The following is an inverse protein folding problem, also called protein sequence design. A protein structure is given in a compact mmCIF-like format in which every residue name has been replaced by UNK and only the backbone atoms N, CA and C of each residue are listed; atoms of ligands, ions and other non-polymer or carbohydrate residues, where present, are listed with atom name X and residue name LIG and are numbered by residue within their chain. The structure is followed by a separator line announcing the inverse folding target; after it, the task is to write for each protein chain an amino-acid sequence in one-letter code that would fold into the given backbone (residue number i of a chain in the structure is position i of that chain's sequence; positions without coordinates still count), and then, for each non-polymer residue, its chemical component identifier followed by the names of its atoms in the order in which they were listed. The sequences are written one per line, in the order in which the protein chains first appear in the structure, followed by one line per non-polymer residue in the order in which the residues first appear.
data_IF_160069449774
#
_entry.id   IF_160069449774
#
_cell.length_a   1.000
_cell.length_b   1.000
_cell.length_c   1.000
_cell.angle_alpha   90.00
_cell.angle_beta   90.00
_cell.angle_gamma   90.00
#
_symmetry.space_group_name_H-M   'P 1'
#
loop_
_entity.id
_entity.type
_entity.pdbx_description
1 polymer ?
#
# COMPACT_ATOMS: atom_id res chain seq x y z
N UNK A 1 5.45 1.09 4.80
CA UNK A 1 5.84 -0.70 4.39
C UNK A 1 7.12 0.05 4.74
N UNK A 2 8.60 -1.02 5.60
CA UNK A 2 9.71 -1.00 6.14
C UNK A 2 10.74 -2.57 4.95
N UNK A 3 11.52 -2.55 4.28
CA UNK A 3 11.97 -3.43 3.81
C UNK A 3 13.62 -3.94 5.12
N UNK A 4 13.63 -5.22 5.23
CA UNK A 4 14.53 -5.39 6.09
C UNK A 4 15.79 -5.63 5.53
N UNK A 5 15.49 -6.50 4.03
CA UNK A 5 16.49 -6.54 2.59
C UNK A 5 17.15 -5.02 1.85
N UNK A 6 18.04 -5.09 1.33
CA UNK A 6 18.57 -3.85 0.32
C UNK A 6 17.06 -4.09 -0.80
N UNK A 7 16.75 -2.77 -1.15
CA UNK A 7 15.94 -2.61 -2.21
C UNK A 7 16.08 -1.22 -2.61
N UNK A 8 16.10 -1.52 -4.02
CA UNK A 8 16.90 -0.07 -4.39
C UNK A 8 15.80 1.12 -4.39
N UNK A 9 16.06 2.43 -3.95
CA UNK A 9 15.21 3.52 -4.03
C UNK A 9 14.92 3.84 -5.53
N UNK A 10 13.50 4.48 -5.54
CA UNK A 10 12.86 4.52 -6.65
C UNK A 10 11.86 3.50 -6.53
N UNK A 11 11.88 1.87 -5.91
CA UNK A 11 11.16 1.04 -6.37
C UNK A 11 9.70 1.24 -5.88
N UNK A 12 9.00 1.19 -6.42
CA UNK A 12 7.45 1.22 -6.25
C UNK A 12 6.77 0.15 -5.71
N UNK A 13 6.36 0.75 -4.62
CA UNK A 13 5.40 -0.48 -3.75
C UNK A 13 3.84 0.42 -3.35
N UNK A 14 3.22 -0.92 -4.24
CA UNK A 14 1.76 -0.54 -4.05
C UNK A 14 1.01 -1.72 -3.23
N UNK A 15 -0.19 -1.51 -2.65
CA UNK A 15 -0.90 -2.07 -1.61
C UNK A 15 -2.24 -2.60 -2.33
N UNK A 16 -2.81 -3.44 -1.90
CA UNK A 16 -4.42 -4.07 -2.07
C UNK A 16 -4.86 -4.42 -1.03
N UNK A 17 -6.35 -3.95 -0.72
CA UNK A 17 -6.86 -4.74 0.09
C UNK A 17 -7.91 -5.38 -0.42
N UNK A 18 -8.37 -6.89 0.58
CA UNK A 18 -9.42 -7.53 0.01
C UNK A 18 -9.56 -8.25 1.11
N UNK A 19 -10.97 -9.09 1.13
CA UNK A 19 -11.77 -10.31 1.90
C UNK A 19 -12.68 -10.70 0.81
N UNK A 20 -13.27 -12.00 1.96
CA UNK A 20 -14.26 -12.81 1.24
C UNK A 20 -15.54 -11.62 0.91
N UNK A 21 -15.81 -10.48 1.51
CA UNK A 21 -16.45 -9.97 1.23
C UNK A 21 -16.47 -8.53 -0.09
N UNK A 22 -15.45 -8.24 0.09
CA UNK A 22 -14.82 -7.27 -1.54
C UNK A 22 -13.03 -7.81 -1.76
N UNK A 23 -12.71 -8.49 -2.92
CA UNK A 23 -11.42 -8.84 -3.47
C UNK A 23 -10.89 -8.14 -3.27
N UNK A 24 -11.02 -6.93 -3.55
CA UNK A 24 -10.33 -5.67 -4.34
C UNK A 24 -11.28 -4.15 -3.52
N UNK A 25 -10.85 -4.09 -2.42
CA UNK A 25 -11.62 -2.31 -2.07
C UNK A 25 -11.04 -1.41 -2.73
N UNK A 26 -11.80 0.15 -3.17
CA UNK A 26 -11.28 0.60 -3.32
C UNK A 26 -10.24 1.79 -2.62
N UNK A 27 -8.77 1.82 -2.75
CA UNK A 27 -8.03 2.50 -2.16
C UNK A 27 -7.89 3.97 -2.37
N UNK A 28 -7.06 5.05 -1.73
CA UNK A 28 -6.82 6.07 -2.45
C UNK A 28 -5.45 6.31 -2.17
N UNK A 29 -4.17 6.93 -2.95
CA UNK A 29 -2.99 7.07 -2.31
C UNK A 29 -2.38 5.69 -2.13
N UNK A 30 -2.64 4.39 -2.91
CA UNK A 30 -2.45 3.18 -2.60
C UNK A 30 -0.63 2.96 -2.86
N UNK A 31 -0.09 3.86 -3.88
CA UNK A 31 1.37 3.93 -3.86
C UNK A 31 2.22 4.67 -3.19
N UNK A 32 3.44 4.47 -3.30
CA UNK A 32 4.76 4.75 -2.54
C UNK A 32 5.81 4.54 -3.40
N UNK A 33 6.92 4.91 -2.82
CA UNK A 33 8.24 4.75 -3.72
C UNK A 33 8.88 4.76 -2.25
N UNK A 34 10.06 3.53 -2.50
CA UNK A 34 11.05 3.08 -1.65
C UNK A 34 11.66 3.87 -1.52
N UNK A 35 12.27 4.51 -0.51
CA UNK A 35 13.73 5.81 -0.23
C UNK A 35 14.29 5.25 0.89
N UNK A 36 15.62 4.76 1.05
CA UNK A 36 16.21 4.63 2.75
C UNK A 36 15.61 3.16 3.19
N UNK A 37 14.99 2.29 2.75
CA UNK A 37 14.58 0.86 2.87
C UNK A 37 13.06 1.06 3.79
N UNK A 38 12.27 2.61 3.30
CA UNK A 38 11.57 3.09 3.61
C UNK A 38 10.18 3.41 2.54
N UNK A 39 9.26 2.55 2.52
CA UNK A 39 8.30 3.21 1.47
C UNK A 39 6.82 3.94 2.48
N UNK A 40 6.83 5.31 2.42
CA UNK A 40 5.90 5.99 3.15
C UNK A 40 4.63 6.36 1.76
N UNK A 41 3.70 5.95 2.83
CA UNK A 41 2.71 6.37 1.74
C UNK A 41 1.85 7.17 2.67
N UNK A 42 1.63 8.59 1.78
CA UNK A 42 1.20 10.03 1.90
C UNK A 42 -0.29 9.81 2.19
N UNK A 43 -1.26 9.92 3.09
CA UNK A 43 -2.37 10.03 3.22
C UNK A 43 -2.81 8.79 1.94
N UNK A 44 -3.01 7.54 2.67
CA UNK A 44 -3.45 6.38 2.19
C UNK A 44 -4.30 6.53 2.97
N UNK A 45 -5.40 5.77 1.99
CA UNK A 45 -7.40 6.22 2.53
C UNK A 45 -7.60 4.14 1.76
N UNK A 46 -8.68 4.26 2.69
CA UNK A 46 -9.62 2.70 2.52
C UNK A 46 -10.86 3.88 1.97
N UNK A 47 -11.44 3.40 0.37
CA UNK A 47 -12.73 3.93 0.55
C UNK A 47 -13.30 3.00 0.80
N UNK A 48 -13.15 1.57 -0.26
CA UNK A 48 -14.68 0.26 -0.26
C UNK A 48 -14.29 -0.06 1.26
N UNK A 49 -15.67 -0.47 1.37
CA UNK A 49 -15.83 -1.40 3.04
C UNK A 49 -15.51 -2.63 2.89
N UNK A 50 -15.56 -2.67 4.22
CA UNK A 50 -14.57 -4.51 4.17
C UNK A 50 -16.08 -5.22 5.00
N UNK A 51 -17.19 -4.74 5.01
CA UNK A 51 -18.39 -5.34 5.16
C UNK A 51 -18.51 -4.69 6.49
N UNK A 52 -20.10 -5.23 7.17
CA UNK A 52 -20.75 -4.86 8.38
C UNK A 52 -20.01 -5.23 9.86
#
# INVERSE_FOLDING_TARGET
VVALGDVPDGTLVTVMAGNDENYSAELRNASAVMKNQVARFNDLRFVGRSGR
#
